data_IF_619600376904
#
_entry.id   IF_619600376904
#
_cell.length_a   1.000
_cell.length_b   1.000
_cell.length_c   1.000
_cell.angle_alpha   90.00
_cell.angle_beta   90.00
_cell.angle_gamma   90.00
#
_symmetry.space_group_name_H-M   'P 1'
#
loop_
_entity.id
_entity.type
_entity.pdbx_description
1 polymer ?
#
# COMPACT_ATOMS: atom_id res chain seq x y z
N UNK A 1 -16.66 27.22 -20.92
CA UNK A 1 -15.15 25.88 -20.49
C UNK A 1 -14.28 26.67 -19.37
N UNK A 2 -13.55 27.58 -19.73
CA UNK A 2 -12.80 28.53 -18.85
C UNK A 2 -13.09 28.73 -17.10
N UNK A 3 -14.57 28.49 -17.21
CA UNK A 3 -15.54 28.78 -15.54
C UNK A 3 -15.71 27.94 -14.86
N UNK A 4 -15.88 26.62 -15.54
CA UNK A 4 -15.97 25.46 -14.89
C UNK A 4 -14.78 24.44 -14.68
N UNK A 5 -13.67 25.00 -15.23
CA UNK A 5 -12.43 24.93 -15.11
C UNK A 5 -11.45 25.65 -13.82
N UNK A 6 -12.49 26.70 -13.47
CA UNK A 6 -11.68 27.23 -12.26
C UNK A 6 -12.59 27.25 -11.15
N UNK A 7 -13.62 26.31 -11.40
CA UNK A 7 -14.28 25.45 -10.44
C UNK A 7 -13.06 24.26 -9.38
N UNK A 8 -12.40 24.10 -9.92
CA UNK A 8 -11.72 22.83 -9.66
C UNK A 8 -10.16 23.38 -9.51
N UNK A 9 -10.00 24.37 -9.47
CA UNK A 9 -8.84 25.38 -8.74
C UNK A 9 -8.54 25.13 -7.47
N UNK A 10 -9.66 25.64 -6.93
CA UNK A 10 -9.32 25.52 -4.86
C UNK A 10 -9.46 24.28 -4.01
N UNK A 11 -10.37 23.33 -4.48
CA UNK A 11 -10.22 21.67 -4.37
C UNK A 11 -8.80 21.33 -4.76
N UNK A 12 -8.23 21.35 -5.86
CA UNK A 12 -7.00 21.06 -6.12
C UNK A 12 -5.36 21.77 -5.10
N UNK A 13 -6.12 22.71 -5.17
CA UNK A 13 -4.65 23.74 -4.48
C UNK A 13 -4.35 23.11 -2.66
N UNK A 14 -5.87 22.49 -2.29
CA UNK A 14 -6.19 22.28 -1.10
C UNK A 14 -5.87 20.95 -0.60
N UNK A 15 -5.39 20.15 -1.63
CA UNK A 15 -5.26 18.95 -1.84
C UNK A 15 -3.91 18.39 -1.87
N UNK A 16 -3.02 19.40 -2.79
CA UNK A 16 -1.95 19.46 -3.50
C UNK A 16 -1.02 20.03 -1.73
N UNK A 17 -1.54 20.85 -1.61
CA UNK A 17 -1.23 22.06 -0.13
C UNK A 17 -1.02 20.88 1.46
N UNK A 18 -2.20 20.08 1.01
CA UNK A 18 -2.46 19.52 2.67
C UNK A 18 -1.49 17.96 2.58
N UNK A 19 -1.36 17.59 0.81
CA UNK A 19 -1.18 15.79 0.57
C UNK A 19 0.70 15.74 1.61
N UNK A 20 1.21 16.67 1.96
CA UNK A 20 3.00 16.40 2.19
C UNK A 20 2.53 16.63 3.65
N UNK A 21 1.48 17.04 4.34
CA UNK A 21 1.40 16.80 5.62
C UNK A 21 0.58 15.24 6.06
N UNK A 22 -0.31 14.84 5.54
CA UNK A 22 -0.76 13.73 5.12
C UNK A 22 -0.03 12.65 4.94
N UNK A 23 0.74 13.06 4.00
CA UNK A 23 1.86 12.15 3.11
C UNK A 23 3.06 11.73 4.65
N UNK A 24 3.22 12.43 5.60
CA UNK A 24 4.65 12.46 6.74
C UNK A 24 3.71 11.44 7.69
N UNK A 25 2.36 11.82 7.78
CA UNK A 25 1.86 11.08 9.25
C UNK A 25 1.24 9.21 8.28
N UNK A 26 1.40 9.22 7.01
CA UNK A 26 0.54 7.75 6.56
C UNK A 26 1.76 7.10 6.52
N UNK A 27 3.26 7.79 6.13
CA UNK A 27 4.37 7.57 5.69
C UNK A 27 4.84 5.81 6.35
N UNK A 28 4.75 6.14 7.71
CA UNK A 28 4.89 4.91 8.66
C UNK A 28 4.06 3.07 8.50
N UNK A 29 2.80 3.83 8.49
CA UNK A 29 1.72 2.54 8.03
C UNK A 29 1.98 2.63 6.62
N UNK A 30 2.61 3.60 5.95
CA UNK A 30 2.44 3.04 4.47
C UNK A 30 3.72 2.19 4.05
N UNK A 31 4.72 2.44 5.12
CA UNK A 31 6.06 1.62 4.97
C UNK A 31 5.72 0.09 5.21
N UNK A 32 5.50 0.39 6.60
CA UNK A 32 4.58 -1.26 7.04
C UNK A 32 4.14 -2.01 6.14
N UNK A 33 2.75 -1.38 5.98
CA UNK A 33 2.10 -2.03 4.30
C UNK A 33 2.55 -2.13 3.25
N UNK A 34 3.48 -1.85 2.62
CA UNK A 34 4.69 -2.23 1.63
C UNK A 34 5.26 -3.12 1.89
N UNK A 35 6.18 -3.06 3.51
CA UNK A 35 6.82 -3.98 3.70
C UNK A 35 6.59 -5.23 3.63
N UNK A 36 5.09 -5.80 4.42
CA UNK A 36 4.37 -6.98 4.80
C UNK A 36 3.95 -7.61 3.19
N UNK A 37 3.53 -6.60 2.19
CA UNK A 37 2.86 -6.89 1.19
C UNK A 37 3.22 -7.73 0.10
N UNK A 38 4.74 -6.91 -0.30
CA UNK A 38 6.09 -6.67 -1.25
C UNK A 38 7.37 -7.43 -0.66
N UNK A 39 7.73 -7.63 0.63
CA UNK A 39 8.90 -8.19 1.37
C UNK A 39 10.24 -7.08 1.11
N UNK A 40 9.92 -5.92 0.34
CA UNK A 40 10.97 -4.91 -0.46
C UNK A 40 9.85 -3.40 -0.55
N UNK A 41 10.84 -2.57 -0.26
CA UNK A 41 10.43 -0.81 -0.92
C UNK A 41 11.03 -1.18 -2.20
N UNK A 42 9.89 -1.32 -3.18
CA UNK A 42 10.33 -0.97 -4.55
C UNK A 42 9.90 0.52 -4.98
N UNK A 43 10.18 1.03 -5.71
CA UNK A 43 10.14 2.67 -5.49
C UNK A 43 9.28 3.37 -6.31
N UNK A 44 8.47 2.00 -7.48
CA UNK A 44 6.83 2.07 -8.32
C UNK A 44 5.52 1.72 -6.86
N UNK A 45 5.96 1.01 -6.09
CA UNK A 45 4.97 0.55 -5.15
C UNK A 45 4.77 2.08 -4.02
N UNK A 46 6.18 2.52 -3.73
CA UNK A 46 6.56 3.61 -2.54
C UNK A 46 5.41 4.79 -3.31
N UNK A 47 5.96 5.14 -5.09
CA UNK A 47 5.53 6.62 -5.77
C UNK A 47 3.49 5.76 -5.79
N UNK A 48 3.46 4.89 -5.55
CA UNK A 48 2.29 4.48 -5.94
C UNK A 48 1.39 5.04 -4.86
N UNK A 49 1.78 4.51 -3.71
CA UNK A 49 1.32 4.71 -2.26
C UNK A 49 0.75 6.21 -2.23
N UNK A 50 1.90 7.00 -1.91
CA UNK A 50 1.84 8.87 -2.04
C UNK A 50 0.94 8.90 -2.95
N UNK A 51 0.83 8.56 -4.66
CA UNK A 51 0.11 9.18 -5.59
C UNK A 51 -1.38 8.59 -5.17
N UNK A 52 -1.68 7.34 -4.98
CA UNK A 52 -3.20 7.08 -3.73
C UNK A 52 -3.28 7.69 -2.45
N UNK A 53 -2.72 8.49 -1.58
CA UNK A 53 -2.82 9.35 -0.58
C UNK A 53 -3.00 10.79 -1.21
N UNK A 54 -2.85 10.84 -2.24
CA UNK A 54 -2.82 12.48 -2.86
C UNK A 54 -4.45 12.39 -3.30
N UNK A 55 -5.41 10.56 -4.29
CA UNK A 55 -6.18 10.71 -5.06
C UNK A 55 -6.63 11.03 -3.76
N UNK A 56 -6.62 10.13 -2.52
CA UNK A 56 -7.79 10.30 -1.33
C UNK A 56 -7.89 11.28 -0.99
N UNK A 57 -6.95 12.09 -0.89
CA UNK A 57 -7.52 13.38 -0.49
C UNK A 57 -7.87 14.67 -1.31
N UNK A 58 -7.39 13.98 -2.43
CA UNK A 58 -8.23 14.82 -3.79
C UNK A 58 -9.73 14.40 -3.51
N UNK A 59 -9.99 13.81 -3.81
CA UNK A 59 -11.46 12.45 -3.86
C UNK A 59 -12.43 13.83 -2.94
N UNK A 60 -11.74 13.38 -1.25
CA UNK A 60 -12.50 14.60 0.03
C UNK A 60 -12.72 15.77 -0.52
N UNK A 61 -11.45 16.18 -1.16
CA UNK A 61 -11.18 17.75 -1.30
C UNK A 61 -12.66 18.24 -2.32
N UNK A 62 -12.86 17.39 -3.66
CA UNK A 62 -13.67 17.70 -4.75
C UNK A 62 -14.84 17.20 -4.49
N UNK A 63 -15.09 16.53 -3.61
CA UNK A 63 -16.56 16.27 -3.05
C UNK A 63 -17.19 17.15 -1.98
N UNK A 64 -16.33 17.57 -1.10
CA UNK A 64 -16.47 18.47 0.20
C UNK A 64 -16.43 19.93 -0.04
N UNK A 65 -15.55 20.16 -1.10
CA UNK A 65 -15.55 21.89 -0.97
C UNK A 65 -16.25 22.08 -2.17
N UNK A 66 -17.28 23.49 -2.08
CA UNK A 66 -17.17 24.43 -1.00
C UNK A 66 -17.58 24.45 0.02
N UNK A 67 -17.25 24.21 1.08
CA UNK A 67 -18.33 24.06 2.41
C UNK A 67 -18.69 26.04 3.04
N UNK A 68 -19.96 25.85 3.15
CA UNK A 68 -20.70 27.80 3.89
C UNK A 68 -19.23 27.94 4.63
N UNK A 69 -18.77 29.47 4.67
CA UNK A 69 -18.03 30.18 5.35
C UNK A 69 -18.93 30.47 6.60
N UNK A 70 -20.04 30.93 6.92
CA UNK A 70 -21.17 30.96 7.85
C UNK A 70 -22.94 29.68 7.11
N UNK A 71 -22.53 28.65 8.25
CA UNK A 71 -23.16 27.42 8.36
C UNK A 71 -24.49 27.78 8.16
N UNK A 72 -24.66 29.12 9.33
CA UNK A 72 -26.15 29.03 10.29
C UNK A 72 -26.79 29.96 8.75
N UNK A 73 -26.54 30.96 8.56
CA UNK A 73 -27.20 32.10 7.58
C UNK A 73 -27.17 30.97 6.16
N UNK A 74 -26.55 30.66 5.01
CA UNK A 74 -26.29 29.28 4.69
C UNK A 74 -27.88 28.38 4.98
N UNK A 75 -27.69 27.91 5.87
CA UNK A 75 -28.64 26.49 6.43
C UNK A 75 -29.58 27.34 6.63
N UNK A 76 -30.28 28.88 6.92
CA UNK A 76 -31.64 29.51 7.25
C UNK A 76 -31.79 29.78 5.73
N UNK A 77 -31.21 29.67 4.99
CA UNK A 77 -31.91 30.18 3.21
C UNK A 77 -31.33 29.02 1.94
N UNK A 78 -30.85 27.68 2.64
CA UNK A 78 -31.24 26.88 1.47
C UNK A 78 -31.59 24.92 2.33
N UNK A 79 -32.62 24.64 1.65
CA UNK A 79 -33.07 23.21 1.94
C UNK A 79 -32.60 22.41 1.00
N UNK A 80 -31.51 21.83 0.94
CA UNK A 80 -31.14 21.05 -0.08
C UNK A 80 -31.88 19.54 0.06
N UNK A 81 -32.35 18.56 -0.72
CA UNK A 81 -32.43 17.33 0.11
C UNK A 81 -31.82 16.07 -1.36
N UNK A 82 -32.68 15.14 -1.01
CA UNK A 82 -31.55 13.84 -1.83
C UNK A 82 -32.81 13.95 -3.30
N UNK A 83 -32.58 13.92 -4.02
CA UNK A 83 -32.70 13.59 -5.43
C UNK A 83 -32.38 11.68 -5.76
N UNK A 84 -33.12 11.09 -6.34
CA UNK A 84 -33.47 9.92 -5.65
C UNK A 84 -33.54 8.97 -7.29
N UNK A 85 -34.21 10.02 -8.20
CA UNK A 85 -35.06 9.61 -9.80
C UNK A 85 -33.11 9.04 -10.33
N UNK A 86 -33.26 8.20 -10.81
CA UNK A 86 -31.77 7.43 -11.48
C UNK A 86 -31.82 7.85 -13.25
N UNK A 87 -32.67 8.56 -13.58
CA UNK A 87 -32.38 9.41 -14.85
C UNK A 87 -32.88 10.88 -14.78
N UNK A 88 -32.41 11.31 -13.35
CA UNK A 88 -32.77 12.79 -13.61
C UNK A 88 -31.62 13.63 -14.35
N UNK A 89 -30.14 13.02 -14.44
CA UNK A 89 -29.49 13.39 -15.65
C UNK A 89 -30.09 13.51 -17.19
N UNK A 90 -31.10 13.18 -17.33
CA UNK A 90 -31.71 13.29 -18.43
C UNK A 90 -32.18 14.65 -18.92
N UNK A 91 -33.22 15.10 -17.69
CA UNK A 91 -33.32 16.46 -17.52
C UNK A 91 -32.21 17.46 -17.38
N UNK A 92 -31.51 17.12 -16.41
CA UNK A 92 -30.41 18.24 -16.47
C UNK A 92 -29.64 18.10 -17.59
N UNK A 93 -29.35 17.26 -18.01
CA UNK A 93 -28.37 17.55 -19.66
C UNK A 93 -29.25 18.48 -20.66
N UNK A 94 -30.61 18.22 -20.51
CA UNK A 94 -31.91 18.99 -21.57
C UNK A 94 -31.90 20.57 -20.76
N UNK A 95 -31.81 20.67 -19.66
CA UNK A 95 -31.84 22.39 -18.79
C UNK A 95 -30.46 23.03 -18.91
N UNK A 96 -29.57 22.18 -18.59
CA UNK A 96 -27.89 23.08 -18.13
C UNK A 96 -26.90 22.23 -19.48
N UNK A 97 -27.05 21.49 -19.78
CA UNK A 97 -26.54 21.33 -21.47
C UNK A 97 -25.29 20.87 -21.36
N UNK A 98 -24.22 21.47 -21.97
CA UNK A 98 -23.25 21.09 -21.75
C UNK A 98 -22.09 20.83 -20.20
N UNK A 99 -22.26 21.42 -19.12
CA UNK A 99 -22.46 21.79 -18.12
C UNK A 99 -22.60 20.20 -17.37
N UNK A 100 -23.91 19.84 -17.18
CA UNK A 100 -24.29 18.23 -16.79
C UNK A 100 -23.35 17.34 -17.54
N UNK A 101 -23.33 17.07 -18.39
CA UNK A 101 -22.65 15.93 -19.16
C UNK A 101 -20.54 16.31 -18.64
N UNK A 102 -20.77 17.76 -18.60
CA UNK A 102 -19.20 17.13 -18.01
C UNK A 102 -19.11 16.97 -16.28
N UNK A 103 -20.24 17.34 -15.78
CA UNK A 103 -20.68 16.88 -14.15
C UNK A 103 -20.44 15.31 -13.89
N UNK A 104 -21.45 14.94 -15.12
CA UNK A 104 -21.32 13.31 -14.90
C UNK A 104 -19.85 12.56 -15.37
N UNK A 105 -19.06 13.26 -16.40
CA UNK A 105 -17.99 12.62 -16.99
C UNK A 105 -16.68 12.93 -15.61
N UNK A 106 -16.98 14.01 -15.06
CA UNK A 106 -16.19 14.48 -13.66
C UNK A 106 -16.05 13.42 -12.81
N UNK A 107 -17.44 12.61 -12.38
CA UNK A 107 -17.86 12.04 -11.56
C UNK A 107 -16.85 10.66 -11.95
N UNK A 108 -16.78 10.10 -13.46
CA UNK A 108 -16.75 8.91 -13.64
C UNK A 108 -15.18 9.09 -13.30
N UNK A 109 -14.65 10.20 -13.89
CA UNK A 109 -13.02 9.99 -14.02
C UNK A 109 -12.45 10.47 -12.81
N UNK A 110 -13.65 10.75 -11.65
CA UNK A 110 -12.80 10.84 -10.04
C UNK A 110 -12.86 9.36 -9.44
N UNK A 111 -13.39 8.50 -10.07
CA UNK A 111 -13.50 6.96 -9.42
C UNK A 111 -12.53 6.02 -10.17
N UNK A 112 -12.35 6.57 -11.25
CA UNK A 112 -11.23 5.75 -12.11
C UNK A 112 -9.92 5.34 -11.67
N UNK A 113 -9.31 6.24 -10.63
CA UNK A 113 -8.32 6.14 -9.72
C UNK A 113 -8.62 5.19 -8.96
N UNK A 114 -9.77 5.08 -7.79
CA UNK A 114 -9.98 4.31 -6.69
C UNK A 114 -9.93 2.86 -7.59
N UNK A 115 -10.87 2.81 -8.38
CA UNK A 115 -10.79 0.93 -8.79
C UNK A 115 -9.40 0.47 -9.45
N UNK A 116 -8.68 1.59 -9.80
CA UNK A 116 -7.27 1.29 -10.30
C UNK A 116 -6.81 0.71 -9.36
N UNK A 117 -6.71 1.40 -8.37
CA UNK A 117 -5.42 1.13 -6.78
C UNK A 117 -6.44 -0.34 -6.45
N UNK A 118 -7.34 -0.23 -5.72
CA UNK A 118 -8.22 -1.40 -5.31
C UNK A 118 -8.35 -2.60 -5.85
N UNK A 119 -7.87 -2.63 -7.46
CA UNK A 119 -7.46 -3.56 -7.78
C UNK A 119 -5.83 -4.08 -7.97
N UNK A 120 -5.03 -2.89 -8.92
CA UNK A 120 -3.81 -3.28 -8.90
C UNK A 120 -2.99 -2.99 -7.87
N UNK A 121 -3.30 -2.13 -6.98
CA UNK A 121 -2.60 -2.27 -5.17
C UNK A 121 -3.10 -2.98 -3.86
N UNK A 122 -4.30 -2.83 -4.48
CA UNK A 122 -5.29 -3.40 -2.87
C UNK A 122 -5.02 -5.58 -3.25
N UNK A 123 -5.41 -5.39 -4.91
CA UNK A 123 -5.31 -6.77 -5.44
C UNK A 123 -6.91 -7.37 -4.78
N UNK A 124 -8.25 -6.50 -4.48
CA UNK A 124 -9.26 -6.84 -4.03
C UNK A 124 -9.66 -7.48 -5.59
N UNK A 125 -10.54 -8.91 -5.11
CA UNK A 125 -10.77 -9.40 -5.84
C UNK A 125 -12.30 -8.05 -6.83
N UNK A 126 -12.22 -8.36 -7.98
CA UNK A 126 -13.34 -6.86 -9.01
C UNK A 126 -14.69 -6.96 -8.06
N UNK A 127 -15.21 -8.08 -7.77
CA UNK A 127 -16.74 -7.42 -6.85
C UNK A 127 -16.40 -6.56 -5.86
N UNK A 128 -16.23 -7.13 -5.21
CA UNK A 128 -15.42 -6.19 -3.51
C UNK A 128 -14.72 -4.72 -4.18
N UNK A 129 -14.23 -4.68 -5.59
CA UNK A 129 -13.51 -3.33 -5.53
C UNK A 129 -14.93 -2.49 -5.91
N UNK A 130 -15.76 -2.90 -6.91
CA UNK A 130 -17.03 -2.31 -6.91
C UNK A 130 -17.91 -1.83 -5.92
N UNK A 131 -18.12 -2.73 -5.00
CA UNK A 131 -18.67 -2.41 -4.04
C UNK A 131 -18.24 -1.73 -2.61
N UNK A 132 -16.99 -1.49 -2.72
CA UNK A 132 -15.82 -0.59 -2.02
C UNK A 132 -16.29 0.54 -2.75
N UNK A 133 -16.03 1.06 -4.19
CA UNK A 133 -16.54 2.02 -4.53
C UNK A 133 -17.28 2.71 -4.83
N UNK A 134 -18.64 1.42 -5.00
CA UNK A 134 -20.15 1.79 -4.65
C UNK A 134 -20.50 2.90 -2.94
N UNK A 135 -19.94 1.80 -2.33
CA UNK A 135 -20.41 2.40 -0.67
C UNK A 135 -19.81 3.57 -0.49
N UNK A 136 -18.44 4.19 -1.00
CA UNK A 136 -17.42 5.46 -0.99
C UNK A 136 -18.43 6.34 -1.24
N UNK A 137 -19.18 6.35 -2.68
CA UNK A 137 -19.76 7.22 -3.57
C UNK A 137 -21.19 7.52 -2.50
N UNK A 138 -21.62 6.32 -2.20
CA UNK A 138 -23.09 6.53 -1.10
C UNK A 138 -22.18 7.69 0.50
N UNK A 139 -21.16 7.04 0.64
CA UNK A 139 -20.88 7.43 1.95
C UNK A 139 -20.67 9.29 1.61
N UNK A 140 -19.99 9.39 0.55
CA UNK A 140 -19.96 10.71 0.08
C UNK A 140 -21.36 11.56 0.15
N UNK A 141 -22.31 11.13 -0.07
CA UNK A 141 -23.62 11.59 -0.42
C UNK A 141 -24.45 11.86 0.77
N UNK A 142 -23.89 11.08 1.53
CA UNK A 142 -24.61 10.19 2.51
C UNK A 142 -23.91 12.05 3.76
N UNK A 143 -22.65 12.15 3.69
CA UNK A 143 -22.00 13.03 4.15
C UNK A 143 -22.33 14.50 3.45
N UNK A 144 -23.03 14.36 1.87
CA UNK A 144 -23.27 15.87 1.47
C UNK A 144 -24.56 15.91 2.32
N UNK A 145 -25.54 15.21 1.83
CA UNK A 145 -27.09 15.50 2.78
C UNK A 145 -27.46 15.43 4.35
N UNK A 146 -25.99 15.09 5.16
CA UNK A 146 -25.64 15.44 6.25
C UNK A 146 -24.95 16.41 7.03
N UNK A 147 -24.52 16.88 6.08
CA UNK A 147 -23.56 18.45 6.48
C UNK A 147 -22.08 17.89 6.85
N UNK A 148 -21.74 16.87 6.22
CA UNK A 148 -20.29 16.70 6.54
C UNK A 148 -20.53 15.55 8.20
N UNK A 149 -21.71 15.15 8.32
CA UNK A 149 -21.82 13.70 9.31
C UNK A 149 -22.27 14.83 10.67
N UNK A 150 -23.60 16.09 9.96
CA UNK A 150 -23.66 17.14 11.16
C UNK A 150 -22.55 17.86 11.41
N UNK A 151 -21.44 18.26 10.97
CA UNK A 151 -20.23 19.30 10.90
C UNK A 151 -21.37 20.41 10.73
N UNK A 152 -21.97 20.48 9.93
CA UNK A 152 -22.78 21.68 9.46
C UNK A 152 -24.57 21.35 9.56
N UNK A 153 -25.01 22.24 10.11
CA UNK A 153 -26.36 21.98 10.51
C UNK A 153 -27.74 21.82 9.20
N UNK A 154 -27.39 21.70 8.38
CA UNK A 154 -27.52 21.35 7.06
C UNK A 154 -27.45 20.43 5.93
N UNK A 155 -27.64 19.98 5.03
CA UNK A 155 -27.17 19.97 3.63
C UNK A 155 -26.86 20.91 2.97
N UNK A 156 -25.73 20.81 2.73
CA UNK A 156 -24.84 21.63 1.90
C UNK A 156 -24.79 21.48 0.21
N UNK A 157 -24.77 20.25 -0.15
CA UNK A 157 -24.95 19.90 -1.47
C UNK A 157 -26.46 18.90 -1.50
N UNK A 158 -26.92 18.69 -3.17
CA UNK A 158 -27.78 17.97 -3.35
C UNK A 158 -26.90 16.71 -3.52
N UNK A 159 -27.88 15.84 -2.79
CA UNK A 159 -27.41 14.21 -2.28
C UNK A 159 -28.20 13.53 -4.24
N UNK A 160 -27.61 12.94 -4.29
CA UNK A 160 -28.03 12.81 -5.74
C UNK A 160 -27.22 11.23 -6.38
N UNK A 161 -28.49 10.33 -6.36
CA UNK A 161 -28.50 8.80 -7.31
C UNK A 161 -27.62 8.68 -7.89
N UNK A 162 -27.58 9.87 -9.41
CA UNK A 162 -26.79 9.68 -10.58
C UNK A 162 -25.57 9.85 -10.52
N UNK A 163 -25.31 10.49 -9.43
CA UNK A 163 -23.66 10.59 -9.11
C UNK A 163 -23.07 9.50 -8.39
N UNK A 164 -23.95 8.56 -7.66
CA UNK A 164 -23.31 7.36 -7.18
C UNK A 164 -23.33 6.34 -8.46
N UNK A 165 -24.65 6.30 -9.33
CA UNK A 165 -24.37 5.47 -10.46
C UNK A 165 -23.18 5.78 -11.13
N UNK A 166 -22.66 6.70 -11.51
CA UNK A 166 -21.30 7.87 -12.21
C UNK A 166 -20.44 7.66 -11.76
N UNK A 167 -19.90 7.80 -10.10
CA UNK A 167 -18.87 7.20 -9.37
C UNK A 167 -18.79 5.88 -9.49
N UNK A 168 -19.82 5.09 -9.32
CA UNK A 168 -19.39 3.51 -9.56
C UNK A 168 -19.06 3.20 -10.96
N UNK A 169 -19.89 4.03 -11.46
CA UNK A 169 -19.21 3.54 -13.39
C UNK A 169 -17.66 3.60 -13.62
N UNK A 170 -17.32 4.74 -12.76
CA UNK A 170 -15.84 5.28 -13.01
C UNK A 170 -15.08 3.85 -11.99
N UNK A 171 -15.22 3.67 -11.09
CA UNK A 171 -14.69 2.50 -10.33
C UNK A 171 -14.78 1.15 -10.99
N UNK A 172 -15.96 1.25 -11.90
CA UNK A 172 -15.73 -0.28 -12.87
C UNK A 172 -14.97 0.05 -13.87
N UNK A 173 -14.76 0.86 -14.56
CA UNK A 173 -13.56 1.27 -15.70
C UNK A 173 -12.54 1.12 -15.05
N UNK A 174 -12.23 1.91 -13.58
CA UNK A 174 -10.91 2.00 -13.30
C UNK A 174 -10.45 0.44 -12.65
N UNK A 175 -11.36 -0.75 -12.70
CA UNK A 175 -11.01 -2.00 -12.26
C UNK A 175 -10.57 -2.83 -13.60
N UNK A 176 -11.17 -2.45 -14.45
CA UNK A 176 -10.91 -2.77 -16.00
C UNK A 176 -9.37 -2.70 -16.26
N UNK A 177 -8.90 -1.19 -15.56
CA UNK A 177 -8.13 -1.02 -16.33
C UNK A 177 -7.11 -1.35 -15.26
N UNK A 178 -6.69 -1.50 -14.16
CA UNK A 178 -6.25 -2.33 -12.99
C UNK A 178 -5.83 -3.61 -13.62
N UNK A 179 -7.24 -4.57 -13.94
CA UNK A 179 -6.68 -5.56 -14.49
C UNK A 179 -6.76 -5.87 -15.58
N UNK A 180 -6.16 -5.39 -16.73
CA UNK A 180 -5.26 -5.18 -17.73
C UNK A 180 -4.05 -4.91 -17.63
N UNK A 181 -3.71 -3.89 -16.62
CA UNK A 181 -2.77 -3.49 -16.15
C UNK A 181 -1.71 -4.56 -15.58
N UNK A 182 -2.56 -5.27 -14.89
CA UNK A 182 -2.22 -6.70 -14.30
C UNK A 182 -1.90 -7.78 -15.02
N UNK A 183 -2.32 -8.05 -15.81
CA UNK A 183 -2.01 -8.91 -17.18
C UNK A 183 -0.87 -8.24 -17.75
N UNK A 184 -0.87 -6.52 -18.08
CA UNK A 184 0.20 -6.28 -19.33
C UNK A 184 1.78 -6.12 -18.28
N UNK A 185 1.57 -6.31 -17.10
CA UNK A 185 2.81 -6.08 -16.08
C UNK A 185 2.65 -6.96 -14.81
N UNK A 186 3.13 -8.18 -14.89
CA UNK A 186 3.06 -8.71 -14.38
C UNK A 186 4.21 -8.49 -12.70
N UNK A 187 3.68 -8.47 -12.07
CA UNK A 187 4.49 -8.51 -10.77
C UNK A 187 6.05 -9.34 -10.49
N UNK A 188 7.37 -8.97 -10.73
CA UNK A 188 8.19 -9.99 -10.55
C UNK A 188 7.77 -11.25 -9.65
N UNK A 189 8.34 -12.48 -9.37
CA UNK A 189 8.30 -13.06 -8.20
C UNK A 189 9.33 -12.94 -7.44
N UNK A 190 9.15 -12.74 -6.05
CA UNK A 190 10.42 -12.67 -4.97
C UNK A 190 10.94 -13.28 -4.88
N UNK A 191 12.62 -13.31 -4.94
CA UNK A 191 13.70 -14.16 -4.95
C UNK A 191 13.77 -13.69 -3.64
N UNK A 192 13.80 -14.89 -2.78
CA UNK A 192 13.94 -14.74 -1.20
C UNK A 192 15.34 -14.50 -1.09
N UNK A 193 16.22 -15.20 -2.13
CA UNK A 193 17.86 -15.37 -2.13
C UNK A 193 18.58 -13.72 -2.38
N UNK A 194 17.35 -12.61 -2.40
CA UNK A 194 18.48 -11.39 -2.79
C UNK A 194 17.97 -10.94 -1.50
N UNK A 195 17.39 -10.79 -0.65
CA UNK A 195 17.45 -10.29 0.96
C UNK A 195 19.06 -9.81 1.29
N UNK A 196 18.90 -8.31 1.35
CA UNK A 196 20.20 -7.74 1.22
C UNK A 196 20.64 -7.67 2.55
N UNK A 197 21.31 -8.34 3.17
CA UNK A 197 22.40 -8.25 4.40
C UNK A 197 23.08 -6.92 4.40
N UNK A 198 23.40 -6.31 3.07
CA UNK A 198 23.97 -5.42 3.29
C UNK A 198 23.59 -3.87 2.62
N UNK A 199 22.83 -3.23 3.66
CA UNK A 199 22.24 -1.95 2.76
C UNK A 199 23.41 -0.80 2.39
N UNK A 200 22.69 -0.36 1.16
CA UNK A 200 23.46 0.96 0.80
C UNK A 200 23.16 2.27 1.49
N UNK A 201 24.22 2.97 1.08
CA UNK A 201 23.71 4.29 1.56
C UNK A 201 22.67 4.77 1.67
N UNK A 202 22.17 4.79 0.25
CA UNK A 202 20.83 5.48 0.26
C UNK A 202 19.56 4.86 0.90
N UNK A 203 19.61 3.53 1.07
CA UNK A 203 18.58 2.73 2.13
C UNK A 203 19.01 3.18 3.53
N UNK A 204 20.10 3.44 3.89
CA UNK A 204 20.10 4.05 5.41
C UNK A 204 19.64 5.57 5.55
N UNK A 205 20.19 6.15 4.23
CA UNK A 205 19.56 7.51 4.37
C UNK A 205 17.90 7.39 4.77
N UNK A 206 17.16 6.65 3.98
CA UNK A 206 16.07 6.45 3.61
C UNK A 206 14.93 5.81 5.08
N UNK A 207 15.90 4.85 5.72
CA UNK A 207 15.34 4.69 7.21
C UNK A 207 15.92 5.42 8.14
N UNK A 208 17.31 5.87 8.12
CA UNK A 208 16.62 7.41 9.47
C UNK A 208 15.91 8.55 8.79
N UNK A 209 15.68 8.80 7.44
CA UNK A 209 14.61 9.54 7.09
C UNK A 209 13.05 9.59 8.05
N UNK A 210 12.81 7.67 7.53
CA UNK A 210 11.59 7.75 8.17
C UNK A 210 11.96 7.63 9.94
N UNK A 211 12.45 7.02 10.57
CA UNK A 211 13.03 6.81 11.96
C UNK A 211 12.56 8.60 12.33
N UNK A 212 13.38 9.42 11.90
CA UNK A 212 13.21 11.63 12.34
C UNK A 212 11.76 11.22 12.22
N UNK A 213 11.10 10.69 11.17
CA UNK A 213 9.52 10.84 10.75
C UNK A 213 8.43 10.98 11.98
N UNK A 214 9.20 9.22 12.59
CA UNK A 214 8.13 8.93 13.51
C UNK A 214 8.52 9.57 14.69
N UNK A 215 9.89 10.20 15.26
CA UNK A 215 10.65 10.57 16.08
C UNK A 215 9.55 12.16 16.01
N UNK A 216 9.18 12.81 14.62
CA UNK A 216 8.91 14.15 14.73
C UNK A 216 7.00 14.29 14.89
N UNK A 217 6.78 12.77 14.73
CA UNK A 217 4.70 12.19 14.81
C UNK A 217 4.61 12.24 16.38
N UNK A 218 6.02 11.29 16.97
CA UNK A 218 6.17 11.56 18.15
C UNK A 218 5.98 12.97 19.20
N UNK A 219 6.67 13.52 18.95
CA UNK A 219 6.88 15.16 18.96
C UNK A 219 5.85 16.12 19.38
N UNK A 220 4.61 15.81 17.93
CA UNK A 220 3.99 16.57 17.40
C UNK A 220 3.05 16.34 18.74
N UNK A 221 2.70 15.02 18.79
CA UNK A 221 1.53 14.35 19.63
C UNK A 221 1.96 14.71 20.99
N UNK A 222 3.48 14.39 21.50
CA UNK A 222 3.36 15.01 23.12
C UNK A 222 2.83 16.35 23.63
N UNK A 223 3.45 17.20 22.17
CA UNK A 223 3.25 18.71 22.61
C UNK A 223 1.67 18.77 22.57
N UNK A 224 0.50 18.24 21.77
CA UNK A 224 -1.02 18.41 21.77
C UNK A 224 -1.25 17.91 22.77
N UNK A 225 -0.61 16.99 23.24
CA UNK A 225 -1.48 16.48 24.39
C UNK A 225 -0.52 17.29 25.85
N UNK A 226 0.49 17.83 25.89
CA UNK A 226 1.53 18.80 27.11
C UNK A 226 0.13 20.23 26.94
N UNK A 227 -0.37 20.41 25.78
CA UNK A 227 -1.25 21.70 25.37
C UNK A 227 -2.65 21.12 26.03
N UNK A 228 -3.32 19.77 25.48
CA UNK A 228 -4.56 19.33 25.79
C UNK A 228 -4.28 19.63 27.75
N UNK A 229 -3.29 19.06 28.33
CA UNK A 229 -3.29 19.04 29.91
C UNK A 229 -3.35 20.23 30.13
N UNK A 230 -2.94 21.61 30.29
CA UNK A 230 -3.03 22.64 30.25
C UNK A 230 -1.71 23.34 30.83
N UNK A 231 -1.01 22.95 30.31
CA UNK A 231 0.35 23.17 30.19
C UNK A 231 1.25 24.75 30.00
N UNK A 232 0.17 24.75 28.63
CA UNK A 232 0.76 26.00 27.99
C UNK A 232 1.04 25.31 26.51
N UNK A 233 1.41 26.24 25.36
CA UNK A 233 2.45 26.21 24.11
C UNK A 233 3.64 26.01 24.62
N UNK A 234 3.82 24.69 23.32
CA UNK A 234 5.47 24.81 23.08
C UNK A 234 5.63 25.59 22.01
N UNK A 235 6.89 26.43 22.48
CA UNK A 235 7.14 26.98 21.46
C UNK A 235 8.58 25.98 20.34
N UNK A 236 8.18 26.08 18.97
CA UNK A 236 9.73 25.70 18.13
C UNK A 236 10.55 25.68 18.69
N UNK A 237 10.99 26.60 19.06
CA UNK A 237 12.80 26.74 19.04
C UNK A 237 12.91 26.82 20.61
N UNK A 238 12.02 26.50 22.00
CA UNK A 238 11.94 26.22 23.12
C UNK A 238 12.93 25.37 23.88
N UNK A 239 13.34 25.22 24.81
CA UNK A 239 14.11 24.14 25.22
C UNK A 239 13.36 23.04 25.82
N UNK A 240 12.22 23.12 26.02
CA UNK A 240 10.78 21.63 25.93
C UNK A 240 10.89 20.98 24.51
N UNK A 241 11.02 22.16 23.65
CA UNK A 241 10.98 21.05 22.04
C UNK A 241 11.92 20.22 22.17
N UNK A 242 13.29 21.26 22.11
CA UNK A 242 14.73 20.50 21.63
C UNK A 242 14.51 18.84 23.39
N UNK A 243 14.38 19.27 23.95
CA UNK A 243 14.15 17.72 25.33
C UNK A 243 13.23 17.02 24.80
N UNK A 244 11.76 16.89 24.91
CA UNK A 244 10.92 16.16 23.83
C UNK A 244 11.63 15.84 22.72
N UNK A 245 12.21 16.05 21.56
CA UNK A 245 13.15 15.70 20.41
C UNK A 245 14.17 14.92 21.14
N UNK A 246 14.64 14.83 21.57
CA UNK A 246 16.11 14.63 22.26
C UNK A 246 15.42 12.93 22.84
N UNK A 247 14.35 13.38 23.89
CA UNK A 247 13.90 11.94 24.34
C UNK A 247 13.34 11.12 23.15
N UNK A 248 12.53 11.53 22.38
CA UNK A 248 12.14 10.54 21.12
C UNK A 248 13.42 10.33 20.64
N UNK A 249 14.16 10.72 19.98
CA UNK A 249 15.62 10.10 19.31
C UNK A 249 15.84 9.12 20.35
N UNK A 250 16.40 9.36 21.49
CA UNK A 250 16.77 8.30 22.21
C UNK A 250 15.83 6.78 22.18
N UNK A 251 14.45 6.94 22.16
CA UNK A 251 13.75 6.21 22.71
C UNK A 251 14.04 5.38 20.99
N UNK A 252 13.64 5.97 19.97
CA UNK A 252 13.23 4.89 18.62
C UNK A 252 15.01 4.68 18.18
N UNK A 253 16.31 5.08 18.60
CA UNK A 253 17.32 5.18 17.49
C UNK A 253 18.34 4.30 19.02
N UNK A 254 17.96 5.02 20.38
CA UNK A 254 18.55 4.05 20.74
C UNK A 254 18.22 2.92 21.87
N UNK A 255 16.67 2.94 22.35
CA UNK A 255 15.88 1.73 23.46
C UNK A 255 15.53 1.09 22.71
N UNK A 256 14.82 1.58 21.69
CA UNK A 256 13.97 0.51 20.25
C UNK A 256 14.56 -0.79 19.62
N UNK A 257 16.20 -0.65 19.02
CA UNK A 257 16.80 -1.63 18.68
C UNK A 257 17.48 -2.44 19.86
N UNK A 258 17.44 -2.06 20.88
CA UNK A 258 18.21 -2.93 21.71
C UNK A 258 16.91 -3.59 22.70
N UNK A 259 15.95 -3.54 22.65
CA UNK A 259 14.65 -4.17 23.46
C UNK A 259 14.84 -5.32 21.98
N UNK A 260 14.51 -4.64 20.79
CA UNK A 260 13.67 -5.78 19.83
C UNK A 260 14.74 -6.87 19.53
N UNK A 261 14.33 -8.22 19.25
CA UNK A 261 15.15 -9.25 19.29
C UNK A 261 15.58 -9.59 17.69
N UNK A 262 15.56 -8.59 17.20
CA UNK A 262 16.10 -8.12 15.94
C UNK A 262 17.73 -8.01 16.15
N UNK A 263 18.12 -7.64 16.95
CA UNK A 263 19.90 -7.61 17.18
C UNK A 263 20.76 -8.90 17.43
N UNK A 264 19.85 -9.62 17.64
CA UNK A 264 20.03 -10.99 18.26
C UNK A 264 20.98 -12.17 16.99
N UNK A 265 19.81 -11.98 15.94
CA UNK A 265 20.07 -12.79 14.63
C UNK A 265 21.22 -12.24 13.73
N UNK A 266 22.19 -11.18 14.35
CA UNK A 266 23.27 -11.06 13.81
C UNK A 266 24.53 -12.40 14.12
N UNK A 267 24.39 -12.28 15.42
CA UNK A 267 25.44 -13.55 15.79
C UNK A 267 25.13 -14.61 15.41
N UNK A 268 23.94 -15.68 15.35
CA UNK A 268 23.70 -16.80 14.89
C UNK A 268 24.39 -16.88 13.13
N UNK A 269 25.73 -18.11 13.45
CA UNK A 269 26.46 -18.68 12.06
C UNK A 269 24.65 -19.08 11.23
N UNK A 270 25.10 -18.71 9.66
CA UNK A 270 23.71 -19.35 8.68
C UNK A 270 24.22 -20.28 8.85
N UNK A 271 23.13 -21.34 8.54
CA UNK A 271 22.93 -22.69 8.60
C UNK A 271 24.07 -23.33 6.73
N UNK A 272 24.03 -22.22 5.95
CA UNK A 272 24.94 -22.61 5.45
C UNK A 272 26.41 -22.52 5.10
N UNK A 273 27.20 -22.19 6.29
CA UNK A 273 28.10 -22.00 6.89
C UNK A 273 28.35 -23.76 7.17
N UNK A 274 27.93 -24.30 7.47
CA UNK A 274 27.99 -25.65 7.94
C UNK A 274 28.33 -26.73 6.46
N UNK A 275 27.92 -26.08 5.40
CA UNK A 275 27.73 -26.95 4.31
C UNK A 275 29.15 -26.64 3.23
N UNK A 276 29.92 -25.15 3.86
CA UNK A 276 31.47 -25.15 3.46
C UNK A 276 32.21 -26.10 4.14
N UNK A 277 32.36 -25.91 5.33
CA UNK A 277 33.31 -27.29 6.38
C UNK A 277 33.14 -28.72 6.07
N UNK A 278 31.82 -28.75 5.57
CA UNK A 278 31.48 -30.39 5.20
C UNK A 278 32.38 -30.55 3.78
N UNK A 279 32.43 -29.35 2.72
CA UNK A 279 32.57 -29.40 1.66
C UNK A 279 34.41 -29.69 1.29
N UNK A 280 34.73 -28.94 2.82
CA UNK A 280 35.85 -28.64 2.47
C UNK A 280 36.82 -30.14 3.57
N UNK A 281 36.17 -30.71 4.16
CA UNK A 281 36.10 -32.01 4.91
C UNK A 281 36.24 -33.60 3.83
N UNK A 282 35.32 -33.17 2.84
CA UNK A 282 35.18 -34.28 1.69
C UNK A 282 35.80 -34.42 0.66
N UNK A 283 36.66 -32.93 0.48
CA UNK A 283 37.94 -32.48 -0.29
C UNK A 283 39.45 -32.70 0.44
N UNK A 284 39.57 -32.88 1.53
CA UNK A 284 40.30 -33.37 1.92
C UNK A 284 40.57 -35.23 2.37
N UNK A 285 39.43 -35.56 2.44
CA UNK A 285 39.25 -37.15 2.97
C UNK A 285 39.19 -37.74 1.13
N UNK A 286 39.70 -37.15 0.22
CA UNK A 286 39.77 -38.05 -1.20
C UNK A 286 38.49 -38.85 -1.90
N UNK A 287 37.55 -38.60 -0.92
CA UNK A 287 36.07 -39.11 -1.68
C UNK A 287 35.54 -38.23 -2.83
N UNK A 288 35.27 -38.94 -3.85
CA UNK A 288 34.95 -38.25 -5.59
C UNK A 288 33.66 -38.40 -5.69
N UNK A 289 33.16 -37.24 -5.59
CA UNK A 289 31.35 -37.49 -5.59
C UNK A 289 31.02 -36.97 -7.25
N UNK A 290 30.73 -38.29 -8.12
CA UNK A 290 30.49 -37.92 -9.27
C UNK A 290 29.24 -37.53 -9.78
N UNK A 291 28.58 -36.28 -10.57
CA UNK A 291 27.58 -35.69 -11.27
C UNK A 291 26.05 -36.28 -10.91
N UNK A 292 25.54 -36.46 -10.21
CA UNK A 292 24.26 -36.98 -9.63
C UNK A 292 22.97 -35.62 -9.53
N UNK A 293 21.73 -35.10 -10.38
CA UNK A 293 20.76 -34.47 -10.14
C UNK A 293 20.16 -34.86 -9.01
N UNK A 294 20.34 -34.08 -7.95
CA UNK A 294 18.93 -33.85 -7.18
C UNK A 294 17.60 -34.03 -7.74
N UNK A 295 16.80 -35.14 -7.29
CA UNK A 295 15.55 -34.60 -7.63
C UNK A 295 14.70 -34.34 -6.46
N UNK A 296 14.57 -33.53 -6.40
CA UNK A 296 13.36 -32.76 -5.11
C UNK A 296 11.64 -33.07 -5.17
N UNK A 297 11.71 -34.47 -4.42
CA UNK A 297 9.79 -34.57 -4.62
C UNK A 297 9.02 -33.87 -3.22
N UNK A 298 7.94 -33.09 -3.13
CA UNK A 298 7.81 -32.60 -2.39
C UNK A 298 6.49 -33.71 -1.92
N UNK A 299 6.78 -33.78 -0.03
CA UNK A 299 5.61 -34.77 0.49
C UNK A 299 5.24 -33.54 1.47
N UNK A 300 3.79 -33.85 1.59
CA UNK A 300 3.17 -32.85 1.97
C UNK A 300 2.82 -32.78 3.50
N UNK A 301 3.81 -33.24 4.55
CA UNK A 301 3.85 -32.94 5.96
C UNK A 301 5.19 -32.75 6.66
N UNK A 302 5.04 -31.39 7.30
CA UNK A 302 5.62 -31.67 8.58
C UNK A 302 7.79 -31.90 8.77
N UNK A 303 8.25 -31.27 8.50
CA UNK A 303 9.28 -30.88 8.94
C UNK A 303 10.33 -32.54 9.52
N UNK A 304 10.74 -33.08 8.63
CA UNK A 304 12.35 -33.89 9.13
C UNK A 304 12.63 -34.15 7.73
N UNK A 305 13.77 -33.37 7.25
CA UNK A 305 14.94 -33.46 5.93
C UNK A 305 15.55 -34.87 6.70
N UNK A 306 15.56 -35.74 6.18
CA UNK A 306 16.32 -37.03 6.15
C UNK A 306 17.23 -37.60 5.00
N UNK A 307 18.36 -36.64 4.41
CA UNK A 307 19.23 -37.04 3.30
C UNK A 307 19.39 -38.09 4.01
N UNK A 308 18.56 -39.08 3.16
CA UNK A 308 19.01 -40.67 2.89
C UNK A 308 20.11 -40.62 1.73
N UNK A 309 21.49 -41.11 2.42
CA UNK A 309 22.54 -41.09 1.18
C UNK A 309 22.69 -42.88 0.98
N UNK A 310 21.98 -42.84 -0.39
CA UNK A 310 21.92 -44.68 -0.95
C UNK A 310 23.21 -45.07 -1.18
N UNK A 311 24.13 -45.52 -0.39
CA UNK A 311 25.17 -46.02 -0.51
C UNK A 311 24.96 -47.60 -1.06
N UNK A 312 24.44 -47.24 -3.04
CA UNK A 312 24.90 -48.73 -3.22
C UNK A 312 26.45 -48.95 -3.52
N UNK A 313 26.76 -49.73 -2.68
CA UNK A 313 28.05 -50.90 -2.93
C UNK A 313 27.85 -51.49 -4.02
N UNK A 314 28.72 -51.36 -5.35
CA UNK A 314 28.57 -52.38 -6.46
C UNK A 314 29.67 -53.04 -5.63
N UNK A 315 29.43 -54.61 -5.79
CA UNK A 315 30.75 -55.35 -6.39
C UNK A 315 31.19 -55.76 -7.07
N UNK A 316 32.16 -55.54 -7.42
CA UNK A 316 33.04 -56.19 -8.52
C UNK A 316 33.92 -57.13 -8.33
N UNK A 317 33.77 -58.56 -9.09
CA UNK A 317 34.16 -59.19 -9.83
C UNK A 317 33.61 -61.06 -9.12
N UNK A 318 33.37 -61.43 -10.09
CA UNK A 318 33.76 -63.10 -10.74
C UNK A 318 32.45 -63.43 -11.56
N UNK A 319 32.28 -64.13 -12.78
CA UNK A 319 33.81 -64.79 -13.75
C UNK A 319 33.19 -65.07 -15.36
N UNK A 320 34.39 -65.54 -15.90
CA UNK A 320 34.04 -65.73 -17.38
C UNK A 320 32.63 -67.01 -17.66
N UNK A 321 32.21 -67.18 -18.89
CA UNK A 321 31.94 -67.52 -19.58
C UNK A 321 30.89 -67.89 -20.73
N UNK A 322 30.83 -67.88 -21.89
CA UNK A 322 30.19 -68.50 -22.69
C UNK A 322 29.13 -67.85 -23.69
N UNK A 323 28.66 -68.19 -24.68
CA UNK A 323 27.87 -67.99 -25.99
C UNK A 323 26.61 -66.40 -26.58
N UNK A 324 27.71 -66.18 -27.70
CA UNK A 324 27.66 -67.05 -29.21
C UNK A 324 26.12 -67.33 -29.41
N UNK A 325 25.35 -66.77 -30.59
CA UNK A 325 24.41 -67.20 -31.09
C UNK A 325 23.25 -66.24 -30.26
N UNK A 326 22.41 -65.63 -31.09
CA UNK A 326 21.39 -65.59 -32.41
C UNK A 326 21.18 -64.67 -33.12
N UNK A 327 20.95 -63.61 -34.33
CA UNK A 327 20.42 -63.49 -35.32
C UNK A 327 18.74 -63.23 -35.49
N UNK A 328 18.41 -62.14 -35.76
CA UNK A 328 17.32 -61.99 -36.75
C UNK A 328 16.23 -61.37 -35.32
N UNK A 329 15.48 -60.44 -35.55
CA UNK A 329 14.72 -59.86 -36.99
C UNK A 329 14.53 -58.25 -36.42
#
# INVERSE_FOLDING_TARGET
MTGFLASFSKPFQLAVLLWPFVSVLLTVPAAVYLYHRDNRLRPASVLGVYAFMLYVLGLGCFTMYPWPQDPTAYCATHHLGAQLNPLQFIVDIRTDGMTAILQLGMNIVLFVPMGFFLTRFFRLPSWVAVAVCCATSICIEVAQLTGIFHLYPCAYRICDVDDVITNTLGGAIGIVLGLWCNRAFPAPLIDEAEVTVHPGFLRRCVSLAVDMGIIYMCQMLSIVLWSYLGHGAVAPDGHAFLVLLSVWFVVFEGIVPMVHPWAHHRLLPHPYDGGIRAAHDAATSGVLCGPHRAVVHPDDRGIHMAVTVDVRTRPRHRGLVDRMQTNAV
#
